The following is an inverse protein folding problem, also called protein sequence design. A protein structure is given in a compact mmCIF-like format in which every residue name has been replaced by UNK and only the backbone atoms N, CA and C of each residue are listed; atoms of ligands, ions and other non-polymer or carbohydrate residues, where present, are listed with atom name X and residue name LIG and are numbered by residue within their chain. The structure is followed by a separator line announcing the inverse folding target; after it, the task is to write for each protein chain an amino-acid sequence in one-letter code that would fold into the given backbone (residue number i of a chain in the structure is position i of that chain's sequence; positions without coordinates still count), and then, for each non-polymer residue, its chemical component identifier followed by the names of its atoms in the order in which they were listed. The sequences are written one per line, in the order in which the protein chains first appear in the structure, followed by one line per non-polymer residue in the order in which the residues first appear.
data_IF_160175461627
#
_entry.id   IF_160175461627
#
_cell.length_a   1.000
_cell.length_b   1.000
_cell.length_c   1.000
_cell.angle_alpha   90.00
_cell.angle_beta   90.00
_cell.angle_gamma   90.00
#
_symmetry.space_group_name_H-M   'P 1'
#
loop_
_entity.id
_entity.type
_entity.pdbx_description
1 polymer ?
#
# COMPACT_ATOMS: atom_id res chain seq x y z
N UNK A 1 10.50 -24.15 -16.75
CA UNK A 1 9.59 -24.34 -14.84
C UNK A 1 9.55 -25.60 -14.43
N UNK A 2 9.92 -26.36 -14.73
CA UNK A 2 10.27 -27.74 -13.72
C UNK A 2 10.88 -28.62 -14.50
N UNK A 3 11.59 -29.17 -13.17
CA UNK A 3 13.07 -30.14 -13.14
C UNK A 3 13.27 -30.95 -12.46
N UNK A 4 14.05 -32.16 -12.56
CA UNK A 4 13.97 -33.11 -12.13
C UNK A 4 14.82 -33.10 -10.68
N UNK A 5 14.28 -33.50 -9.81
CA UNK A 5 14.46 -33.90 -8.36
C UNK A 5 15.58 -34.95 -8.17
N UNK A 6 16.50 -34.49 -7.56
CA UNK A 6 17.97 -35.44 -7.24
C UNK A 6 17.76 -36.43 -5.93
N UNK A 7 17.67 -35.15 -4.95
CA UNK A 7 17.12 -35.71 -3.72
C UNK A 7 16.50 -35.11 -2.60
N UNK A 8 15.27 -35.04 -2.36
CA UNK A 8 14.30 -34.24 -1.64
C UNK A 8 14.96 -35.36 -0.10
N UNK A 9 15.09 -34.29 0.95
CA UNK A 9 14.99 -34.92 2.40
C UNK A 9 14.26 -34.19 3.42
N UNK A 10 13.37 -34.68 3.92
CA UNK A 10 12.53 -33.54 5.28
C UNK A 10 13.74 -33.45 6.39
N UNK A 11 14.33 -32.60 6.44
CA UNK A 11 15.56 -31.62 7.53
C UNK A 11 14.82 -31.75 8.75
N UNK A 12 13.65 -30.89 8.79
CA UNK A 12 12.74 -30.26 10.33
C UNK A 12 11.57 -30.95 10.39
N UNK A 13 10.89 -31.46 11.79
CA UNK A 13 9.42 -31.44 11.60
C UNK A 13 9.66 -31.29 13.40
N UNK A 14 9.18 -30.11 13.17
CA UNK A 14 8.94 -29.01 14.52
C UNK A 14 7.76 -29.52 15.40
N UNK A 15 8.11 -29.92 17.01
CA UNK A 15 7.00 -30.15 17.75
C UNK A 15 5.87 -28.81 17.71
N UNK A 16 4.63 -29.76 18.16
CA UNK A 16 3.26 -29.13 17.68
C UNK A 16 3.32 -27.94 18.74
N UNK A 17 2.70 -26.55 18.24
CA UNK A 17 2.04 -25.63 19.24
C UNK A 17 1.19 -26.73 20.45
N UNK A 18 0.78 -26.10 21.73
CA UNK A 18 -0.24 -26.25 22.55
C UNK A 18 -1.50 -26.18 21.57
N UNK A 19 -2.15 -27.68 21.59
CA UNK A 19 -3.46 -27.77 21.21
C UNK A 19 -3.56 -27.84 19.47
N UNK A 20 -2.42 -27.96 18.83
CA UNK A 20 -2.59 -27.98 17.83
C UNK A 20 -2.36 -29.51 17.62
N UNK A 21 -2.72 -30.12 16.54
CA UNK A 21 -2.41 -31.86 15.75
C UNK A 21 -1.45 -31.62 15.16
N UNK A 22 -0.86 -30.80 14.77
CA UNK A 22 0.27 -30.77 12.91
C UNK A 22 1.34 -30.09 13.73
N UNK A 23 2.46 -30.49 13.12
CA UNK A 23 3.50 -29.93 13.72
C UNK A 23 3.68 -28.82 13.42
N UNK A 24 4.77 -27.62 14.28
CA UNK A 24 4.26 -26.42 13.96
C UNK A 24 5.23 -25.42 12.66
N UNK A 25 6.02 -26.88 12.24
CA UNK A 25 7.04 -26.33 10.99
C UNK A 25 7.48 -27.47 10.62
N UNK A 26 7.61 -27.82 9.13
CA UNK A 26 8.17 -28.71 8.64
C UNK A 26 9.10 -28.17 7.13
N UNK A 27 10.70 -28.65 7.24
CA UNK A 27 11.07 -28.45 6.23
C UNK A 27 12.01 -29.41 5.51
N UNK A 28 11.95 -28.93 4.28
CA UNK A 28 12.78 -30.05 3.62
C UNK A 28 14.29 -29.66 2.50
N UNK A 29 14.89 -30.16 2.40
CA UNK A 29 16.26 -29.60 1.53
C UNK A 29 15.82 -30.77 0.43
N UNK A 30 15.75 -29.50 -0.63
CA UNK A 30 15.07 -30.00 -2.26
C UNK A 30 17.01 -29.89 -3.57
N UNK A 31 17.42 -31.12 -3.93
CA UNK A 31 18.70 -30.90 -4.73
C UNK A 31 17.90 -30.89 -5.86
N UNK A 32 18.62 -30.09 -7.10
CA UNK A 32 18.33 -30.22 -8.38
C UNK A 32 19.50 -30.06 -9.24
N UNK A 33 19.63 -30.63 -10.30
CA UNK A 33 20.75 -30.04 -11.21
C UNK A 33 20.29 -29.52 -12.72
N UNK A 34 21.22 -28.38 -12.83
CA UNK A 34 20.96 -26.98 -13.34
C UNK A 34 21.85 -27.06 -14.70
N UNK A 35 21.73 -28.18 -15.21
CA UNK A 35 22.81 -28.68 -16.52
C UNK A 35 21.81 -28.17 -17.76
N UNK A 36 21.57 -27.13 -17.85
CA UNK A 36 20.65 -25.99 -18.58
C UNK A 36 21.36 -24.95 -19.33
N UNK A 37 21.00 -24.14 -20.10
CA UNK A 37 20.62 -23.00 -20.73
C UNK A 37 20.79 -21.58 -19.61
N UNK A 38 22.42 -21.07 -19.35
CA UNK A 38 22.53 -19.85 -18.46
C UNK A 38 21.18 -18.91 -17.93
N UNK A 39 20.53 -18.67 -19.12
CA UNK A 39 19.40 -17.88 -18.77
C UNK A 39 17.96 -18.27 -17.99
N UNK A 40 18.09 -19.89 -17.99
CA UNK A 40 17.54 -21.07 -17.57
C UNK A 40 17.63 -21.46 -15.90
N UNK A 41 19.29 -21.41 -15.45
CA UNK A 41 19.79 -21.29 -14.96
C UNK A 41 19.97 -20.56 -14.02
N UNK A 42 20.15 -18.72 -14.42
CA UNK A 42 19.69 -17.58 -13.95
C UNK A 42 18.05 -17.14 -13.19
N UNK A 43 17.07 -17.60 -13.63
CA UNK A 43 16.03 -18.28 -13.40
C UNK A 43 15.45 -18.87 -12.30
N UNK A 44 16.18 -20.01 -12.60
CA UNK A 44 16.12 -20.73 -10.76
C UNK A 44 16.69 -20.72 -9.56
N UNK A 45 17.99 -19.72 -9.68
CA UNK A 45 19.03 -19.18 -9.11
C UNK A 45 18.38 -17.89 -8.53
N UNK A 46 17.23 -17.12 -9.44
CA UNK A 46 16.36 -15.69 -9.14
C UNK A 46 14.76 -16.31 -7.61
N UNK A 47 15.20 -17.63 -7.84
CA UNK A 47 14.04 -17.81 -6.73
C UNK A 47 14.06 -17.16 -5.63
N UNK A 48 13.07 -16.74 -4.69
CA UNK A 48 13.12 -15.72 -3.37
C UNK A 48 12.60 -16.45 -2.63
N UNK A 49 12.64 -15.87 -1.23
CA UNK A 49 11.91 -16.69 0.11
C UNK A 49 10.63 -16.15 -0.38
N UNK A 50 9.72 -17.03 0.05
CA UNK A 50 8.58 -16.87 -0.02
C UNK A 50 7.82 -17.29 -1.28
N UNK A 51 8.51 -17.77 -2.19
CA UNK A 51 8.16 -17.91 -3.67
C UNK A 51 7.74 -19.50 -3.67
N UNK A 52 6.60 -19.94 -3.92
CA UNK A 52 5.75 -21.23 -4.00
C UNK A 52 6.46 -21.97 -5.04
N UNK A 53 6.44 -23.58 -4.95
CA UNK A 53 6.82 -24.22 -5.64
C UNK A 53 5.80 -25.38 -5.39
N UNK A 54 6.03 -26.20 -6.61
CA UNK A 54 5.46 -27.87 -6.57
C UNK A 54 6.23 -28.84 -6.54
N UNK A 55 5.99 -30.00 -5.76
CA UNK A 55 6.82 -31.33 -5.77
C UNK A 55 5.51 -32.44 -6.30
N UNK A 56 5.87 -33.26 -7.54
CA UNK A 56 5.08 -33.82 -7.92
C UNK A 56 6.05 -35.28 -8.36
N UNK A 57 5.19 -36.38 -8.01
CA UNK A 57 5.45 -37.73 -8.20
C UNK A 57 4.92 -37.84 -9.65
N UNK A 58 6.11 -38.35 -10.52
CA UNK A 58 5.31 -38.93 -11.82
C UNK A 58 5.75 -40.35 -11.80
N UNK A 59 5.11 -41.40 -12.25
CA UNK A 59 5.06 -43.17 -12.55
C UNK A 59 4.40 -43.30 -13.93
N UNK A 60 4.97 -42.87 -14.93
CA UNK A 60 4.62 -43.43 -15.92
C UNK A 60 4.87 -44.60 -16.49
N UNK A 61 3.52 -44.92 -17.02
CA UNK A 61 3.03 -46.43 -17.10
C UNK A 61 3.42 -46.57 -19.05
N UNK A 62 3.63 -45.48 -19.31
CA UNK A 62 3.85 -45.42 -20.93
C UNK A 62 5.32 -46.21 -21.68
N UNK A 63 4.86 -46.50 -22.65
CA UNK A 63 6.60 -46.58 -23.25
C UNK A 63 7.43 -45.60 -23.40
N UNK A 64 8.93 -45.64 -23.42
CA UNK A 64 9.70 -44.76 -23.97
C UNK A 64 9.27 -43.88 -25.76
N UNK A 65 8.95 -43.03 -25.74
CA UNK A 65 8.35 -42.13 -27.40
C UNK A 65 6.90 -42.23 -27.40
N UNK A 66 6.05 -42.61 -26.72
CA UNK A 66 4.49 -42.14 -26.94
C UNK A 66 4.14 -40.89 -26.48
N UNK A 67 3.62 -40.44 -27.76
CA UNK A 67 3.41 -39.37 -28.03
C UNK A 67 2.29 -38.79 -27.03
N UNK A 68 2.26 -37.65 -26.27
CA UNK A 68 1.84 -37.04 -25.60
C UNK A 68 -0.06 -36.33 -26.44
N UNK A 69 -0.78 -36.47 -26.32
CA UNK A 69 -2.28 -35.91 -26.76
C UNK A 69 -2.61 -34.90 -26.00
N UNK A 70 -3.23 -33.50 -26.00
CA UNK A 70 -3.42 -32.51 -25.08
C UNK A 70 -5.22 -32.53 -25.08
N UNK A 71 -5.59 -33.41 -26.09
CA UNK A 71 -6.81 -33.39 -25.61
C UNK A 71 -7.36 -34.45 -25.02
N UNK A 72 -6.24 -35.46 -24.39
CA UNK A 72 -6.87 -36.32 -23.80
C UNK A 72 -6.79 -36.21 -22.27
N UNK A 73 -7.15 -37.21 -21.52
CA UNK A 73 -6.92 -36.45 -20.37
C UNK A 73 -5.47 -36.78 -19.55
N UNK A 74 -5.06 -35.51 -18.38
CA UNK A 74 -3.43 -35.88 -18.74
C UNK A 74 -2.81 -36.23 -17.28
N UNK A 75 -3.85 -36.94 -16.37
CA UNK A 75 -3.04 -37.96 -15.22
C UNK A 75 -2.36 -39.43 -15.75
N UNK A 76 -3.56 -39.78 -16.16
CA UNK A 76 -3.17 -40.98 -17.26
C UNK A 76 -2.03 -41.22 -18.05
N UNK A 77 -1.80 -39.95 -18.52
CA UNK A 77 -0.84 -40.48 -19.92
C UNK A 77 0.54 -39.93 -19.47
N UNK A 78 0.59 -39.26 -18.24
CA UNK A 78 1.89 -38.68 -17.63
C UNK A 78 2.07 -39.40 -16.20
N UNK A 79 1.34 -40.37 -15.80
CA UNK A 79 1.27 -41.36 -14.11
C UNK A 79 0.95 -40.35 -13.64
N UNK A 80 0.58 -39.36 -13.16
CA UNK A 80 0.47 -38.22 -12.48
C UNK A 80 0.05 -38.82 -10.71
N UNK A 81 0.53 -39.18 -10.08
CA UNK A 81 0.31 -39.52 -8.80
C UNK A 81 0.48 -38.57 -7.25
N UNK A 82 1.28 -38.16 -7.80
CA UNK A 82 1.33 -36.86 -5.98
C UNK A 82 1.58 -35.43 -6.54
N UNK A 83 1.07 -34.28 -5.72
CA UNK A 83 1.25 -33.04 -6.19
C UNK A 83 1.30 -32.38 -4.56
N UNK A 84 2.48 -31.77 -4.28
CA UNK A 84 2.19 -30.64 -3.12
C UNK A 84 3.03 -29.77 -3.30
N UNK A 85 2.27 -28.45 -2.94
CA UNK A 85 2.96 -27.20 -2.66
C UNK A 85 4.19 -27.67 -1.65
N UNK A 86 5.13 -26.52 -1.91
CA UNK A 86 6.34 -25.97 -0.73
C UNK A 86 6.58 -24.99 -1.49
N UNK A 87 7.28 -23.85 -0.01
CA UNK A 87 7.53 -22.13 -0.37
C UNK A 87 8.73 -22.56 -0.03
N UNK A 88 9.51 -21.52 -1.07
CA UNK A 88 11.24 -21.46 -0.35
C UNK A 88 11.57 -20.40 0.80
N UNK A 89 12.14 -21.40 1.67
CA UNK A 89 13.13 -20.88 2.14
C UNK A 89 14.20 -20.28 2.04
N UNK A 90 14.82 -20.39 1.30
CA UNK A 90 16.24 -20.10 0.30
C UNK A 90 16.89 -20.72 -0.22
N UNK A 91 18.24 -20.62 -0.99
CA UNK A 91 18.91 -21.38 -1.91
C UNK A 91 20.43 -21.97 -0.82
N UNK A 92 20.61 -22.89 -0.87
CA UNK A 92 21.78 -23.53 0.42
C UNK A 92 22.96 -23.12 -0.12
N UNK A 93 24.02 -22.47 0.20
CA UNK A 93 25.48 -22.28 -0.01
C UNK A 93 26.46 -23.95 0.07
N UNK A 94 27.70 -24.08 0.09
CA UNK A 94 28.15 -24.87 0.23
C UNK A 94 28.54 -25.23 1.77
N UNK A 95 28.29 -24.49 3.03
CA UNK A 95 28.03 -24.96 3.89
C UNK A 95 26.73 -25.74 4.54
N UNK A 96 25.66 -25.15 3.86
CA UNK A 96 24.87 -25.88 3.98
C UNK A 96 23.39 -24.95 4.74
N UNK A 97 24.01 -23.61 5.15
CA UNK A 97 23.17 -22.46 5.37
C UNK A 97 22.19 -21.38 4.34
N UNK A 98 21.43 -21.12 4.61
CA UNK A 98 20.80 -20.37 4.03
C UNK A 98 20.89 -19.09 3.47
N UNK A 99 21.72 -18.92 1.92
CA UNK A 99 21.89 -17.25 1.81
C UNK A 99 21.05 -16.61 1.69
N UNK A 100 21.16 -15.75 2.61
CA UNK A 100 20.41 -14.43 3.03
C UNK A 100 19.75 -13.67 2.17
N UNK A 101 19.07 -13.07 1.57
CA UNK A 101 18.36 -12.08 0.90
C UNK A 101 19.28 -10.73 1.01
N UNK A 102 20.32 -10.57 0.83
CA UNK A 102 21.59 -9.42 0.80
C UNK A 102 21.32 -8.51 -0.63
N UNK A 103 21.48 -7.47 -0.67
CA UNK A 103 21.93 -6.57 -1.32
C UNK A 103 23.19 -7.08 -2.92
N UNK A 104 22.34 -6.99 -4.04
CA UNK A 104 23.39 -7.75 -4.83
C UNK A 104 25.05 -7.07 -5.07
N UNK A 105 25.65 -8.08 -5.57
CA UNK A 105 25.45 -9.36 -6.19
C UNK A 105 25.14 -10.83 -5.44
N UNK A 106 24.80 -11.78 -5.50
CA UNK A 106 24.42 -12.86 -4.84
C UNK A 106 25.62 -13.81 -4.84
N UNK A 107 26.45 -15.07 -3.99
CA UNK A 107 27.07 -15.46 -4.26
C UNK A 107 27.36 -16.05 -5.72
N UNK A 108 28.15 -16.27 -6.50
CA UNK A 108 28.19 -17.23 -7.68
C UNK A 108 28.67 -18.71 -6.91
N UNK A 109 27.83 -19.46 -7.67
CA UNK A 109 28.16 -20.90 -6.06
C UNK A 109 28.73 -21.71 -7.86
N UNK A 110 29.13 -22.80 -7.38
CA UNK A 110 30.69 -23.70 -8.38
C UNK A 110 29.58 -24.56 -8.98
N UNK A 111 29.73 -25.48 -9.75
CA UNK A 111 29.30 -26.32 -10.22
C UNK A 111 27.22 -25.59 -11.13
N UNK A 112 26.36 -26.59 -10.82
CA UNK A 112 25.41 -26.81 -11.76
C UNK A 112 24.38 -27.60 -10.63
N UNK A 113 24.82 -28.18 -9.76
CA UNK A 113 23.87 -28.30 -8.41
C UNK A 113 23.36 -27.39 -7.73
N UNK A 114 22.15 -27.16 -7.51
CA UNK A 114 21.29 -25.96 -6.14
C UNK A 114 20.48 -27.21 -5.40
N UNK A 115 20.77 -26.42 -4.24
CA UNK A 115 19.91 -27.58 -3.24
C UNK A 115 19.05 -25.70 -2.52
N UNK A 116 17.82 -26.40 -2.23
CA UNK A 116 16.68 -25.24 -1.70
C UNK A 116 16.16 -26.07 -0.58
N UNK A 117 16.26 -25.24 0.53
CA UNK A 117 15.27 -25.29 1.75
C UNK A 117 14.21 -25.00 1.28
N UNK A 118 12.95 -25.50 1.76
CA UNK A 118 11.57 -24.90 1.47
C UNK A 118 10.96 -25.49 2.73
N UNK A 119 9.68 -24.88 3.25
CA UNK A 119 8.88 -25.07 4.39
C UNK A 119 7.29 -26.03 3.60
N UNK A 120 7.48 -27.03 3.77
CA UNK A 120 6.30 -28.09 3.74
C UNK A 120 4.93 -27.62 4.69
N UNK A 121 3.56 -27.27 3.67
CA UNK A 121 2.57 -27.39 4.70
C UNK A 121 2.25 -28.55 5.79
N UNK A 122 2.08 -28.14 6.94
CA UNK A 122 2.34 -29.08 8.13
C UNK A 122 0.91 -29.70 8.52
N UNK A 123 0.18 -29.01 7.88
CA UNK A 123 -1.46 -29.43 7.95
C UNK A 123 -1.19 -31.06 7.11
N UNK A 124 -0.91 -30.48 6.04
CA UNK A 124 -0.74 -31.27 4.57
C UNK A 124 0.37 -32.62 5.18
N UNK A 125 1.03 -32.29 5.36
CA UNK A 125 2.42 -33.58 6.10
C UNK A 125 1.68 -34.30 7.01
N UNK A 126 0.79 -33.46 8.19
CA UNK A 126 0.70 -34.31 9.42
C UNK A 126 -0.31 -35.92 9.01
N UNK A 127 -1.29 -35.03 7.56
CA UNK A 127 -2.23 -36.08 7.39
C UNK A 127 -1.56 -36.86 6.41
N UNK A 128 -0.92 -36.61 5.64
CA UNK A 128 0.24 -37.82 4.69
C UNK A 128 0.90 -38.35 5.61
N UNK A 129 1.45 -37.87 7.34
CA UNK A 129 2.26 -39.57 8.10
C UNK A 129 0.94 -39.88 8.34
N UNK A 130 -0.49 -39.59 8.84
CA UNK A 130 -1.29 -40.64 9.26
C UNK A 130 -1.63 -41.52 8.18
N UNK A 131 -1.75 -41.52 6.87
CA UNK A 131 -2.16 -42.00 5.78
C UNK A 131 -0.94 -43.09 6.07
N UNK A 132 0.06 -42.54 6.12
CA UNK A 132 1.18 -43.59 5.86
C UNK A 132 1.25 -44.46 7.16
N UNK A 133 1.21 -44.55 8.18
CA UNK A 133 0.94 -44.85 9.26
C UNK A 133 -0.61 -46.08 9.12
N UNK A 134 -1.36 -46.02 8.55
CA UNK A 134 -2.28 -46.98 7.94
C UNK A 134 -2.18 -47.60 6.82
N UNK A 135 -0.93 -47.52 6.10
CA UNK A 135 -0.29 -48.63 5.47
C UNK A 135 -0.60 -47.77 3.66
N UNK A 136 -0.40 -46.20 3.97
CA UNK A 136 0.40 -46.19 2.42
C UNK A 136 1.38 -45.41 2.38
N UNK A 137 1.96 -45.31 1.12
CA UNK A 137 3.09 -45.01 0.58
C UNK A 137 3.82 -44.05 1.62
N UNK A 138 5.22 -43.36 1.72
CA UNK A 138 5.23 -42.33 2.02
C UNK A 138 5.67 -41.43 1.14
N UNK A 139 4.67 -40.34 0.55
CA UNK A 139 4.38 -39.15 -0.17
C UNK A 139 5.77 -38.83 -0.20
N UNK A 140 6.72 -38.30 0.32
CA UNK A 140 7.50 -37.34 0.72
C UNK A 140 9.06 -38.46 0.18
N UNK A 141 9.24 -39.75 -0.28
CA UNK A 141 10.35 -40.48 -0.72
C UNK A 141 9.67 -40.18 -2.28
N UNK A 142 8.61 -40.02 -2.45
CA UNK A 142 8.29 -40.64 -4.06
C UNK A 142 8.25 -39.48 -5.30
N UNK A 143 8.87 -38.31 -4.46
CA UNK A 143 8.79 -36.67 -5.66
C UNK A 143 10.13 -36.78 -6.40
N UNK A 144 9.90 -36.81 -7.85
CA UNK A 144 10.80 -37.01 -8.73
C UNK A 144 11.11 -35.04 -9.48
N UNK A 145 9.91 -34.78 -9.81
CA UNK A 145 10.16 -33.16 -10.45
C UNK A 145 9.13 -32.28 -9.20
N UNK A 146 10.66 -30.96 -9.15
CA UNK A 146 9.97 -29.90 -8.88
C UNK A 146 9.26 -28.47 -9.90
N UNK A 147 8.30 -27.76 -9.60
CA UNK A 147 7.76 -27.15 -10.81
C UNK A 147 7.78 -25.70 -10.01
N UNK A 148 8.38 -24.88 -10.43
CA UNK A 148 8.64 -23.15 -10.02
C UNK A 148 6.88 -23.13 -10.88
N UNK A 149 6.69 -21.62 -10.50
CA UNK A 149 5.37 -20.60 -10.99
C UNK A 149 6.18 -19.30 -11.37
N UNK A 150 5.38 -18.12 -12.57
CA UNK A 150 5.90 -17.13 -12.86
C UNK A 150 5.68 -16.38 -11.38
N UNK A 151 6.60 -15.81 -10.72
CA UNK A 151 6.42 -14.92 -9.60
C UNK A 151 5.22 -14.00 -9.23
N UNK A 152 4.88 -13.77 -10.45
CA UNK A 152 3.40 -12.26 -10.48
C UNK A 152 2.66 -13.01 -10.56
N UNK A 153 2.34 -14.34 -10.92
CA UNK A 153 1.37 -15.33 -10.72
C UNK A 153 0.71 -16.52 -9.66
N UNK A 154 1.89 -16.01 -8.69
CA UNK A 154 2.35 -17.00 -7.40
C UNK A 154 1.97 -16.34 -6.50
N UNK A 155 0.75 -15.44 -5.97
CA UNK A 155 0.72 -15.14 -4.42
C UNK A 155 -0.61 -15.77 -3.71
N UNK A 156 -1.28 -17.07 -4.42
CA UNK A 156 -1.91 -17.15 -3.88
C UNK A 156 -2.25 -17.65 -2.20
N UNK A 157 -0.98 -18.16 -1.92
CA UNK A 157 -0.63 -19.18 -1.16
C UNK A 157 -0.59 -17.60 -0.07
N UNK A 158 0.17 -16.61 0.36
CA UNK A 158 0.53 -15.61 0.48
C UNK A 158 -1.00 -14.97 0.74
N UNK A 159 -1.88 -15.16 0.10
CA UNK A 159 -3.43 -14.31 -0.30
C UNK A 159 -3.96 -15.17 0.96
N UNK A 160 -3.98 -16.35 0.85
CA UNK A 160 -4.80 -17.34 1.60
C UNK A 160 -4.11 -17.50 2.90
N UNK A 161 -3.60 -17.33 3.12
CA UNK A 161 -2.61 -16.90 4.48
C UNK A 161 -3.39 -15.73 5.57
N UNK A 162 -2.99 -14.71 4.57
CA UNK A 162 -3.36 -13.43 4.81
C UNK A 162 -4.74 -13.75 5.17
N UNK A 163 -6.10 -14.25 4.65
CA UNK A 163 -7.19 -14.19 5.04
C UNK A 163 -7.88 -15.26 6.08
N UNK A 164 -6.87 -15.99 6.02
CA UNK A 164 -6.82 -17.04 7.26
C UNK A 164 -6.54 -16.42 8.90
N UNK A 165 -5.40 -15.56 8.56
CA UNK A 165 -4.70 -14.67 9.70
C UNK A 165 -6.03 -13.61 10.05
N UNK A 166 -6.42 -13.30 9.13
CA UNK A 166 -7.75 -12.01 9.42
C UNK A 166 -9.16 -12.53 9.84
N UNK A 167 -9.35 -14.37 9.76
CA UNK A 167 -10.29 -14.65 10.13
C UNK A 167 -10.00 -14.89 11.87
N UNK A 168 -8.90 -15.13 12.15
CA UNK A 168 -8.26 -15.48 13.54
C UNK A 168 -8.11 -14.18 14.43
N UNK A 169 -8.19 -13.03 13.97
CA UNK A 169 -8.20 -12.11 14.10
C UNK A 169 -9.94 -10.95 14.59
N UNK A 170 -9.78 -10.73 15.81
CA UNK A 170 -11.24 -9.78 16.45
C UNK A 170 -11.00 -9.09 14.66
N UNK A 171 -11.98 -9.19 13.62
CA UNK A 171 -12.10 -8.36 12.83
C UNK A 171 -12.66 -6.80 13.02
N UNK A 172 -11.58 -5.82 13.50
CA UNK A 172 -12.50 -4.30 13.78
C UNK A 172 -12.47 -3.79 12.40
N UNK A 173 -13.47 -3.59 12.30
CA UNK A 173 -14.00 -3.00 11.57
C UNK A 173 -14.47 -1.50 12.03
N UNK A 174 -14.66 -0.32 11.28
CA UNK A 174 -15.58 0.48 11.72
C UNK A 174 -16.38 0.70 12.28
N UNK A 175 -17.35 0.91 13.09
CA UNK A 175 -18.96 0.20 13.44
C UNK A 175 -19.67 0.62 11.96
N UNK A 176 -19.49 2.14 11.57
CA UNK A 176 -20.41 2.82 10.61
C UNK A 176 -20.16 2.24 9.21
N UNK A 177 -19.01 1.23 9.24
CA UNK A 177 -18.63 0.38 7.28
C UNK A 177 -19.55 -1.11 8.05
N UNK A 178 -19.48 -1.22 9.18
CA UNK A 178 -19.45 -3.16 9.39
C UNK A 178 -20.80 -3.44 8.75
N UNK A 179 -21.94 -2.27 9.25
CA UNK A 179 -23.39 -3.46 8.19
C UNK A 179 -23.36 -3.17 6.51
N UNK A 180 -22.40 -1.89 6.01
CA UNK A 180 -22.49 -1.95 5.04
C UNK A 180 -21.75 -2.55 4.04
N UNK A 181 -20.76 -3.69 4.69
CA UNK A 181 -19.63 -4.03 4.22
C UNK A 181 -20.20 -5.40 4.20
N UNK A 182 -21.17 -5.62 5.01
CA UNK A 182 -22.13 -6.40 5.45
C UNK A 182 -23.57 -7.23 4.27
N UNK A 183 -23.62 -5.41 3.61
CA UNK A 183 -24.79 -5.21 2.87
C UNK A 183 -25.95 -5.25 3.71
N UNK A 184 -26.40 -5.39 4.72
CA UNK A 184 -27.31 -4.42 5.40
C UNK A 184 -27.57 -3.38 5.40
N UNK A 185 -28.70 -2.78 6.04
CA UNK A 185 -29.17 -1.52 6.51
C UNK A 185 -29.15 -0.46 5.39
N UNK A 186 -28.86 1.13 5.76
CA UNK A 186 -29.44 1.98 4.72
C UNK A 186 -28.01 2.09 4.48
N UNK A 187 -27.83 2.28 2.27
CA UNK A 187 -27.03 2.41 1.78
C UNK A 187 -25.78 3.81 1.93
N UNK A 188 -26.83 4.44 2.69
CA UNK A 188 -26.10 6.16 2.71
C UNK A 188 -26.07 6.52 4.36
N UNK A 189 -25.95 5.05 4.81
CA UNK A 189 -25.73 5.18 6.39
C UNK A 189 -24.00 6.03 6.84
N UNK A 190 -23.14 5.99 5.54
CA UNK A 190 -21.83 5.86 6.33
C UNK A 190 -21.71 7.36 5.40
N UNK A 191 -22.88 8.02 4.77
CA UNK A 191 -22.50 9.24 3.96
C UNK A 191 -21.97 10.83 4.76
N UNK A 192 -21.34 11.40 4.49
CA UNK A 192 -20.68 12.55 5.75
C UNK A 192 -22.28 13.24 6.38
N UNK A 193 -22.48 13.74 5.32
CA UNK A 193 -24.40 14.53 6.46
C UNK A 193 -24.83 13.70 7.34
N UNK A 194 -24.71 12.10 7.31
CA UNK A 194 -25.67 10.94 8.43
C UNK A 194 -24.06 11.13 9.43
N UNK A 195 -22.78 11.32 9.61
CA UNK A 195 -22.52 10.82 10.65
C UNK A 195 -22.05 12.05 11.55
N UNK A 196 -21.77 11.73 12.88
CA UNK A 196 -22.26 12.81 13.63
C UNK A 196 -20.56 13.60 13.98
N UNK A 197 -19.38 13.10 13.53
CA UNK A 197 -18.49 13.55 13.57
C UNK A 197 -18.19 14.67 12.22
N UNK A 198 -19.03 15.13 11.71
CA UNK A 198 -18.18 15.82 10.75
C UNK A 198 -17.68 17.10 11.12
N UNK A 199 -16.90 17.65 10.10
CA UNK A 199 -16.05 18.64 10.42
C UNK A 199 -16.48 19.89 9.99
N UNK A 200 -17.01 20.76 10.87
CA UNK A 200 -17.94 22.13 10.57
C UNK A 200 -17.27 23.01 9.46
N UNK A 201 -16.16 23.14 10.16
CA UNK A 201 -14.83 24.22 9.04
C UNK A 201 -13.79 23.58 9.05
N UNK A 202 -13.29 23.81 7.47
CA UNK A 202 -11.89 23.02 7.18
C UNK A 202 -11.71 24.63 5.91
N UNK A 203 -10.28 23.95 6.56
CA UNK A 203 -9.46 24.58 5.20
C UNK A 203 -9.32 23.77 4.18
N UNK A 204 -9.24 24.69 3.12
CA UNK A 204 -10.09 23.93 1.60
C UNK A 204 -8.37 24.80 0.83
N UNK A 205 -7.73 25.51 1.64
CA UNK A 205 -5.99 25.67 1.24
C UNK A 205 -6.66 26.41 -0.45
N UNK A 206 -5.84 25.22 -1.45
CA UNK A 206 -5.29 26.32 -2.82
C UNK A 206 -6.92 25.55 -3.65
N UNK A 207 -7.70 24.64 -3.28
CA UNK A 207 -8.89 23.93 -3.82
C UNK A 207 -9.38 25.01 -4.87
N UNK A 208 -9.66 26.14 -4.45
CA UNK A 208 -10.23 27.52 -5.34
C UNK A 208 -9.29 28.03 -5.54
N UNK A 209 -9.41 28.98 -6.83
CA UNK A 209 -8.14 29.57 -7.65
C UNK A 209 -8.65 30.82 -7.29
N UNK A 210 -10.05 31.42 -6.74
CA UNK A 210 -10.66 32.54 -7.10
C UNK A 210 -12.21 32.62 -5.76
N UNK A 211 -12.73 33.42 -5.49
CA UNK A 211 -13.59 33.81 -5.27
C UNK A 211 -14.98 33.57 -6.15
N UNK A 212 -14.84 33.89 -7.28
CA UNK A 212 -15.97 33.43 -8.35
C UNK A 212 -15.39 31.96 -8.40
N UNK A 213 -14.44 31.52 -8.36
CA UNK A 213 -14.74 30.02 -8.57
C UNK A 213 -15.39 29.48 -7.68
N UNK A 214 -14.94 29.76 -6.23
CA UNK A 214 -15.98 29.23 -4.94
C UNK A 214 -16.99 29.34 -5.02
N UNK A 215 -17.85 30.53 -5.39
CA UNK A 215 -19.22 30.73 -5.52
C UNK A 215 -19.74 29.94 -7.07
N UNK A 216 -18.77 29.68 -8.04
CA UNK A 216 -19.28 28.62 -8.93
C UNK A 216 -19.69 27.26 -8.78
N UNK A 217 -18.69 26.70 -7.44
CA UNK A 217 -18.51 25.69 -7.16
C UNK A 217 -20.34 24.85 -6.07
N UNK A 218 -20.43 26.13 -5.39
CA UNK A 218 -21.86 25.77 -4.81
C UNK A 218 -22.94 26.41 -5.12
N UNK A 219 -23.21 26.02 -6.39
CA UNK A 219 -24.81 26.88 -7.15
C UNK A 219 -26.04 27.25 -6.10
N UNK A 220 -26.00 26.15 -5.31
CA UNK A 220 -27.21 26.05 -4.14
C UNK A 220 -26.99 26.66 -3.03
N UNK A 221 -25.64 27.49 -2.74
CA UNK A 221 -25.60 27.82 -1.28
C UNK A 221 -25.34 29.47 -1.64
N UNK A 222 -25.21 29.91 -0.86
CA UNK A 222 -25.52 31.64 -0.50
C UNK A 222 -23.84 31.81 0.10
N UNK A 223 -22.97 31.95 -1.03
CA UNK A 223 -21.60 32.20 -0.28
C UNK A 223 -21.57 33.94 1.08
N UNK A 224 -21.11 33.75 1.71
CA UNK A 224 -21.16 35.16 2.54
C UNK A 224 -19.55 35.36 3.59
N UNK A 225 -18.78 35.99 2.99
CA UNK A 225 -17.17 36.10 3.12
C UNK A 225 -17.32 36.90 4.95
N UNK A 226 -15.87 36.31 5.11
CA UNK A 226 -16.12 37.19 6.70
C UNK A 226 -15.00 39.00 6.43
N UNK A 227 -15.19 39.36 5.56
CA UNK A 227 -14.74 40.30 5.24
C UNK A 227 -15.30 41.13 3.91
N UNK A 228 -15.40 42.28 4.34
CA UNK A 228 -15.81 42.97 3.55
C UNK A 228 -14.66 43.95 2.50
N UNK A 229 -13.54 43.58 3.11
CA UNK A 229 -12.26 44.41 1.60
C UNK A 229 -12.06 42.97 0.74
N UNK A 230 -12.23 44.03 -0.09
CA UNK A 230 -12.18 43.18 -1.59
C UNK A 230 -10.71 42.77 -1.55
N UNK A 231 -9.78 43.71 -1.31
CA UNK A 231 -7.98 43.42 -1.42
C UNK A 231 -8.21 41.78 -0.69
N UNK A 232 -8.77 41.05 0.27
CA UNK A 232 -8.10 40.22 1.04
C UNK A 232 -9.01 38.95 0.57
N UNK A 233 -9.83 39.15 -0.80
CA UNK A 233 -10.73 38.13 -1.43
C UNK A 233 -10.01 37.36 -2.15
N UNK A 234 -9.01 36.61 -1.85
CA UNK A 234 -7.88 35.89 -2.21
C UNK A 234 -7.45 34.38 -1.47
N UNK A 235 -7.10 33.35 -2.29
CA UNK A 235 -7.28 32.19 -1.76
C UNK A 235 -6.23 32.07 -0.67
N UNK A 236 -5.57 31.18 0.14
CA UNK A 236 -6.40 29.72 0.85
C UNK A 236 -7.58 30.69 1.40
N UNK A 237 -8.84 29.90 1.34
CA UNK A 237 -9.95 29.61 1.90
C UNK A 237 -10.81 28.93 2.95
N UNK A 238 -11.15 29.13 4.45
CA UNK A 238 -12.12 28.20 5.05
C UNK A 238 -13.28 28.69 4.92
N UNK A 239 -13.85 27.12 4.94
CA UNK A 239 -15.31 27.28 4.44
C UNK A 239 -16.18 26.73 5.69
N UNK A 240 -17.34 27.42 6.13
CA UNK A 240 -17.80 26.88 7.13
C UNK A 240 -19.16 26.60 6.69
N UNK A 241 -19.53 25.07 7.02
CA UNK A 241 -21.45 25.07 5.83
C UNK A 241 -21.97 24.79 7.02
N UNK A 242 -23.28 26.29 7.18
CA UNK A 242 -24.53 26.14 7.72
C UNK A 242 -25.54 25.84 7.31
N UNK A 243 -26.24 24.74 7.92
CA UNK A 243 -27.59 24.10 7.59
C UNK A 243 -28.40 24.72 8.81
N UNK A 244 -29.38 25.88 8.39
CA UNK A 244 -30.15 26.02 9.42
C UNK A 244 -31.52 24.74 9.65
N UNK A 245 -31.22 24.39 11.29
CA UNK A 245 -32.16 23.57 10.84
C UNK A 245 -33.83 24.08 11.50
N UNK A 246 -34.63 23.38 10.92
CA UNK A 246 -36.23 24.21 11.57
C UNK A 246 -35.79 23.69 12.55
N UNK A 247 -36.51 24.60 13.14
CA UNK A 247 -37.09 24.40 14.48
C UNK A 247 -38.56 23.60 14.71
N UNK A 248 -38.22 22.62 15.37
CA UNK A 248 -39.51 21.63 15.52
C UNK A 248 -40.57 22.18 16.43
N UNK A 249 -41.12 23.62 15.80
CA UNK A 249 -42.14 24.17 16.58
C UNK A 249 -43.61 23.52 15.86
N UNK A 250 -44.08 22.40 17.97
CA UNK A 250 -45.35 22.31 17.89
C UNK A 250 -46.50 22.36 17.27
N UNK A 251 -47.17 21.93 16.65
CA UNK A 251 -49.03 22.57 16.23
C UNK A 251 -49.34 24.03 15.28
N UNK A 252 -48.98 23.27 14.06
CA UNK A 252 -50.77 24.63 13.52
C UNK A 252 -50.68 23.83 12.06
N UNK A 253 -51.83 23.60 11.75
CA UNK A 253 -53.51 23.49 11.26
C UNK A 253 -52.61 23.97 9.61
N UNK A 254 -53.99 22.75 9.36
CA UNK A 254 -53.95 22.63 7.27
C UNK A 254 -54.24 23.66 7.04
N UNK A 255 -53.83 24.37 5.51
CA UNK A 255 -54.06 25.64 5.15
C UNK A 255 -53.39 26.51 4.15
N UNK A 256 -51.66 26.22 4.43
CA UNK A 256 -50.38 26.93 3.65
C UNK A 256 -50.04 26.48 3.36
N UNK A 257 -49.30 27.10 2.22
CA UNK A 257 -48.47 26.46 1.17
C UNK A 257 -47.25 26.93 1.44
N UNK A 258 -45.88 25.51 1.82
CA UNK A 258 -44.64 25.83 1.66
C UNK A 258 -44.24 26.92 1.52
N UNK A 259 -43.28 27.66 2.29
CA UNK A 259 -42.46 28.17 1.35
C UNK A 259 -41.21 27.08 1.48
N UNK A 260 -40.95 27.39 -0.08
CA UNK A 260 -39.88 26.29 0.07
C UNK A 260 -38.23 26.88 -0.07
N UNK A 261 -37.44 26.30 0.59
CA UNK A 261 -36.13 26.68 0.83
C UNK A 261 -35.77 26.95 2.31
N UNK A 262 -35.04 25.89 2.55
CA UNK A 262 -34.07 26.06 3.72
C UNK A 262 -33.04 26.93 3.08
N UNK A 263 -32.71 28.10 3.41
CA UNK A 263 -31.54 28.66 3.12
C UNK A 263 -30.64 28.07 3.67
N UNK A 264 -29.41 27.53 2.61
CA UNK A 264 -28.80 26.97 3.11
C UNK A 264 -26.96 27.95 2.61
N UNK A 265 -26.23 28.18 3.49
CA UNK A 265 -25.18 28.91 3.96
C UNK A 265 -23.49 28.79 3.89
N UNK A 266 -22.86 29.48 3.14
CA UNK A 266 -21.47 29.44 3.66
C UNK A 266 -20.32 30.44 4.36
N UNK A 267 -20.21 30.19 4.94
CA UNK A 267 -19.05 30.99 5.75
C UNK A 267 -17.62 30.96 5.22
N UNK A 268 -17.31 32.13 3.79
CA UNK A 268 -15.73 32.26 3.79
C UNK A 268 -15.09 32.62 4.42
N UNK A 269 -13.87 32.19 4.80
CA UNK A 269 -12.66 33.11 5.98
C UNK A 269 -11.36 33.14 4.91
N UNK A 270 -11.32 33.89 4.30
CA UNK A 270 -9.88 33.85 2.99
C UNK A 270 -9.32 34.33 4.59
N UNK A 271 -7.74 33.72 4.42
CA UNK A 271 -6.69 33.49 5.30
C UNK A 271 -4.94 33.72 4.81
N UNK A 272 -4.23 34.51 4.88
CA UNK A 272 -2.58 34.40 4.50
C UNK A 272 -1.70 33.07 5.05
N UNK A 273 -1.39 32.07 4.53
CA UNK A 273 -0.35 31.53 4.27
C UNK A 273 0.56 31.97 5.35
N UNK A 274 1.29 31.13 6.79
CA UNK A 274 2.58 31.92 7.43
C UNK A 274 3.59 32.10 6.38
N UNK A 275 4.46 33.04 6.65
CA UNK A 275 5.55 33.32 5.68
C UNK A 275 6.68 32.33 5.95
N UNK A 276 7.12 31.47 5.21
CA UNK A 276 8.10 30.36 4.95
C UNK A 276 9.54 30.89 4.75
N UNK A 277 9.90 32.01 5.21
CA UNK A 277 11.03 32.45 5.06
C UNK A 277 11.30 33.39 4.01
N UNK A 278 12.61 34.50 4.02
CA UNK A 278 12.66 35.46 3.46
C UNK A 278 12.76 34.67 1.06
N UNK A 279 12.95 33.65 1.25
CA UNK A 279 13.19 32.80 -0.20
C UNK A 279 12.08 33.28 -0.92
N UNK A 280 12.08 33.22 -2.12
CA UNK A 280 10.73 33.33 -2.90
C UNK A 280 10.53 31.68 -3.27
N UNK A 281 11.59 30.96 -3.50
CA UNK A 281 11.21 29.69 -4.10
C UNK A 281 10.96 28.48 -2.60
N UNK A 282 10.87 29.42 -1.19
CA UNK A 282 10.12 28.52 -0.65
C UNK A 282 8.60 28.60 -0.40
N UNK A 283 7.75 29.61 -1.40
CA UNK A 283 6.42 29.45 -1.42
C UNK A 283 5.69 28.15 -1.98
N UNK A 284 4.47 27.93 -1.25
CA UNK A 284 4.01 26.71 -1.10
C UNK A 284 3.80 26.35 -3.21
N UNK A 285 3.60 25.26 -3.98
CA UNK A 285 3.36 24.68 -5.11
C UNK A 285 1.70 25.03 -4.76
N UNK A 286 1.16 25.37 -5.70
CA UNK A 286 -0.32 25.86 -5.75
C UNK A 286 -1.05 24.81 -6.87
N UNK A 287 -2.46 24.23 -6.36
CA UNK A 287 -3.39 24.05 -7.59
C UNK A 287 -3.34 24.39 -8.70
N UNK A 288 -3.92 24.15 -10.15
CA UNK A 288 -3.98 24.77 -10.98
C UNK A 288 -5.33 24.88 -12.15
N UNK A 289 -6.04 23.95 -11.26
CA UNK A 289 -7.19 22.93 -11.60
C UNK A 289 -8.38 24.15 -11.35
N UNK A 290 -8.92 24.34 -12.26
CA UNK A 290 -10.25 24.96 -11.86
C UNK A 290 -11.68 23.49 -11.78
N UNK A 291 -11.75 22.96 -10.55
CA UNK A 291 -12.24 21.86 -10.41
C UNK A 291 -14.01 22.10 -10.54
N UNK A 292 -14.69 21.76 -11.51
CA UNK A 292 -16.18 21.34 -11.33
C UNK A 292 -17.37 21.59 -10.20
N UNK A 293 -18.23 21.79 -9.88
CA UNK A 293 -18.79 21.71 -9.06
C UNK A 293 -19.00 20.34 -8.65
N UNK A 294 -19.33 19.20 -9.29
CA UNK A 294 -19.36 17.55 -9.10
C UNK A 294 -18.04 17.11 -8.46
N UNK A 295 -17.06 17.70 -9.12
CA UNK A 295 -15.47 17.51 -8.43
C UNK A 295 -15.11 17.95 -7.14
N UNK A 296 -15.82 19.37 -6.54
CA UNK A 296 -15.51 20.10 -5.71
C UNK A 296 -17.07 19.11 -4.49
N UNK A 297 -17.64 18.73 -4.48
CA UNK A 297 -18.66 17.78 -3.72
C UNK A 297 -17.84 16.61 -3.65
N UNK A 298 -17.11 16.04 -4.39
CA UNK A 298 -16.13 14.92 -4.44
C UNK A 298 -15.10 15.29 -3.31
N UNK A 299 -14.50 16.37 -3.48
CA UNK A 299 -13.18 16.81 -3.18
C UNK A 299 -13.80 16.82 -0.98
N UNK A 300 -14.82 17.48 -0.99
CA UNK A 300 -15.77 17.82 0.05
C UNK A 300 -16.19 16.50 1.04
N UNK A 301 -16.42 15.70 0.42
CA UNK A 301 -16.84 14.26 0.79
C UNK A 301 -15.56 13.77 1.28
N UNK A 302 -14.69 13.64 0.31
CA UNK A 302 -13.35 13.11 0.92
C UNK A 302 -12.68 13.88 1.83
N UNK A 303 -12.77 14.86 2.07
CA UNK A 303 -12.56 15.86 3.63
C UNK A 303 -12.81 14.94 4.72
N UNK A 304 -14.11 14.74 4.64
CA UNK A 304 -15.10 14.58 6.03
C UNK A 304 -15.05 12.93 6.38
N UNK A 305 -14.91 12.25 7.62
CA UNK A 305 -15.17 11.13 7.68
C UNK A 305 -16.37 11.06 7.02
N UNK A 306 -15.93 9.05 6.76
CA UNK A 306 -16.92 8.54 6.67
C UNK A 306 -17.13 7.55 5.19
N UNK A 307 -17.89 7.23 4.22
CA UNK A 307 -17.69 6.82 3.04
C UNK A 307 -17.90 7.50 1.42
N UNK A 308 -17.14 7.60 1.14
CA UNK A 308 -16.62 8.54 -0.79
C UNK A 308 -16.47 7.75 -1.44
N UNK A 309 -17.79 7.63 -2.18
CA UNK A 309 -17.67 6.74 -3.24
C UNK A 309 -17.72 7.99 -4.83
N UNK A 310 -16.79 7.87 -5.51
CA UNK A 310 -16.31 8.77 -6.47
C UNK A 310 -16.92 7.87 -8.09
N UNK A 311 -17.46 7.98 -8.39
CA UNK A 311 -17.91 7.04 -9.78
C UNK A 311 -17.23 8.12 -11.04
N UNK A 312 -16.20 7.94 -11.78
CA UNK A 312 -15.97 8.75 -12.47
C UNK A 312 -15.55 8.13 -14.48
N UNK A 313 -16.43 8.37 -15.20
CA UNK A 313 -16.03 8.37 -16.42
C UNK A 313 -14.30 8.57 -16.75
N UNK A 314 -13.77 7.80 -18.27
CA UNK A 314 -12.42 8.03 -18.62
C UNK A 314 -12.50 9.45 -18.72
N UNK A 315 -11.09 10.64 -18.47
CA UNK A 315 -10.94 11.89 -18.52
C UNK A 315 -11.85 12.65 -17.80
N UNK A 316 -12.50 12.58 -16.66
CA UNK A 316 -13.22 13.60 -15.76
C UNK A 316 -12.12 13.76 -15.06
N UNK A 317 -11.07 13.83 -15.06
CA UNK A 317 -10.27 13.95 -13.65
C UNK A 317 -10.15 13.69 -12.51
N UNK A 318 -10.40 12.06 -12.52
CA UNK A 318 -10.75 11.55 -10.90
C UNK A 318 -8.89 11.56 -10.07
N UNK A 319 -7.73 11.07 -11.13
CA UNK A 319 -6.81 11.36 -10.39
C UNK A 319 -6.40 12.99 -9.86
N UNK A 320 -6.74 14.05 -10.13
CA UNK A 320 -6.60 15.84 -10.12
C UNK A 320 -7.54 15.83 -8.50
N UNK A 321 -9.21 14.97 -8.74
CA UNK A 321 -9.69 15.19 -7.60
C UNK A 321 -9.08 14.34 -6.41
N UNK A 322 -8.43 12.74 -6.16
CA UNK A 322 -7.72 11.71 -5.19
C UNK A 322 -6.76 12.84 -4.94
N UNK A 323 -5.83 13.46 -5.80
CA UNK A 323 -5.10 14.35 -5.06
C UNK A 323 -4.89 15.83 -4.32
N UNK A 324 -5.50 16.51 -4.46
CA UNK A 324 -6.89 17.38 -4.18
C UNK A 324 -7.32 17.09 -2.79
N UNK A 325 -8.17 15.85 -2.36
CA UNK A 325 -8.43 15.10 -1.49
C UNK A 325 -7.25 14.90 -0.53
N UNK A 326 -6.52 13.84 -0.53
CA UNK A 326 -4.83 13.67 -0.34
C UNK A 326 -4.04 15.01 0.31
N UNK A 327 -3.98 16.01 -0.60
CA UNK A 327 -3.27 17.42 -0.18
C UNK A 327 -4.25 18.38 0.89
N UNK A 328 -5.36 18.18 0.69
CA UNK A 328 -6.47 18.76 1.64
C UNK A 328 -5.87 18.11 2.97
N UNK A 329 -6.42 16.51 3.19
CA UNK A 329 -6.70 15.64 4.32
C UNK A 329 -5.04 16.22 4.53
N UNK A 330 -3.95 15.72 3.95
CA UNK A 330 -2.56 16.71 4.51
C UNK A 330 -2.29 17.82 5.30
N UNK A 331 -3.30 18.68 5.04
CA UNK A 331 -2.68 20.06 5.59
C UNK A 331 -3.90 20.18 6.56
N UNK A 332 -5.14 19.81 6.85
CA UNK A 332 -6.13 19.83 8.20
C UNK A 332 -5.62 19.06 8.92
N UNK A 333 -5.52 17.80 8.61
CA UNK A 333 -4.95 16.32 9.72
C UNK A 333 -3.54 16.38 9.25
N UNK A 334 -2.69 16.89 9.86
CA UNK A 334 -1.14 16.88 10.26
C UNK A 334 -0.53 15.14 10.89
N UNK A 335 -1.76 15.31 12.01
CA UNK A 335 -1.18 14.01 12.44
C UNK A 335 -1.63 12.50 12.36
N UNK A 336 -2.68 12.77 11.01
CA UNK A 336 -3.04 11.69 10.51
C UNK A 336 -2.12 11.08 9.38
N UNK A 337 -2.41 9.42 8.82
CA UNK A 337 -1.72 9.46 7.94
C UNK A 337 -2.92 8.27 6.22
N UNK A 338 -2.59 8.74 5.78
CA UNK A 338 -3.47 8.39 3.89
C UNK A 338 -2.67 6.85 3.42
N UNK A 339 -3.76 6.12 3.73
CA UNK A 339 -3.08 4.70 3.08
C UNK A 339 -3.93 5.33 1.15
N UNK A 340 -3.05 4.95 0.25
CA UNK A 340 -3.43 4.71 -1.10
C UNK A 340 -3.49 3.42 -1.37
N UNK A 341 -4.60 3.06 -2.10
CA UNK A 341 -4.51 1.38 -2.26
C UNK A 341 -4.51 1.63 -4.09
N UNK A 342 -4.14 1.33 -4.78
CA UNK A 342 -4.88 0.72 -5.99
C UNK A 342 -4.47 -0.53 -7.13
N UNK A 343 -4.70 -0.68 -8.24
CA UNK A 343 -4.82 -1.86 -8.62
C UNK A 343 -3.26 -2.16 -9.75
N UNK A 344 -3.11 -1.21 -10.25
CA UNK A 344 -1.78 -1.17 -10.82
C UNK A 344 -1.08 0.56 -11.03
N UNK A 345 0.55 -0.26 -10.98
CA UNK A 345 1.37 0.51 -10.68
C UNK A 345 1.97 1.77 -11.70
N UNK A 346 0.84 2.08 -12.59
CA UNK A 346 0.71 3.24 -13.25
C UNK A 346 -0.04 4.29 -12.54
N UNK A 347 -1.36 3.68 -11.94
CA UNK A 347 -2.12 4.68 -11.18
C UNK A 347 -1.34 5.42 -10.34
N UNK A 348 -0.30 4.41 -9.73
CA UNK A 348 0.46 5.12 -8.71
C UNK A 348 1.26 6.41 -9.32
N UNK A 349 1.84 5.66 -10.38
CA UNK A 349 2.83 7.15 -10.83
C UNK A 349 1.98 7.66 -11.20
N UNK A 350 1.21 8.35 -11.94
CA UNK A 350 0.56 9.07 -11.87
C UNK A 350 -0.36 10.13 -10.79
N UNK A 351 -0.64 9.39 -9.90
CA UNK A 351 -1.08 10.02 -8.29
C UNK A 351 0.34 10.43 -7.69
N UNK A 352 1.34 9.98 -7.48
CA UNK A 352 2.29 10.33 -7.10
C UNK A 352 2.89 11.36 -8.14
N UNK A 353 3.49 11.85 -9.15
CA UNK A 353 3.50 12.86 -10.09
C UNK A 353 3.13 14.10 -10.08
N UNK A 354 1.56 14.07 -9.76
CA UNK A 354 0.45 15.03 -9.35
C UNK A 354 0.70 15.15 -7.73
N UNK A 355 0.96 14.79 -7.07
CA UNK A 355 1.26 15.29 -5.42
C UNK A 355 2.47 16.02 -5.16
N UNK A 356 3.56 15.44 -5.96
CA UNK A 356 4.83 16.29 -6.05
C UNK A 356 4.75 17.62 -6.73
N UNK A 357 3.89 17.92 -7.37
CA UNK A 357 3.11 19.41 -7.87
C UNK A 357 2.38 20.01 -6.97
N UNK A 358 1.85 19.20 -6.04
CA UNK A 358 1.75 19.99 -4.81
C UNK A 358 2.22 20.70 -3.26
N UNK A 359 1.96 21.34 -2.77
CA UNK A 359 2.34 21.41 -1.21
C UNK A 359 2.57 20.24 -0.35
N UNK A 360 3.44 19.22 -0.94
CA UNK A 360 3.22 18.05 0.01
C UNK A 360 4.77 17.99 -0.12
N UNK A 361 5.35 17.57 1.72
CA UNK A 361 6.58 17.32 1.48
C UNK A 361 7.10 15.46 1.49
N UNK A 362 8.10 15.77 0.42
CA UNK A 362 8.63 14.74 -0.15
C UNK A 362 8.74 13.55 0.81
N UNK A 363 9.60 13.87 2.14
CA UNK A 363 9.87 13.23 3.46
C UNK A 363 8.60 12.68 4.22
N UNK A 364 7.13 12.96 3.73
CA UNK A 364 5.79 12.36 4.13
C UNK A 364 5.87 10.98 2.84
N UNK A 365 6.30 11.04 1.78
CA UNK A 365 5.78 10.41 0.91
C UNK A 365 6.83 9.00 0.86
N UNK A 366 5.88 7.75 0.89
CA UNK A 366 6.28 6.49 1.30
C UNK A 366 5.91 5.58 0.19
N UNK A 367 6.50 4.59 -0.95
CA UNK A 367 5.98 3.91 -1.94
C UNK A 367 6.38 1.92 -1.52
N UNK A 368 5.87 1.65 -1.72
CA UNK A 368 5.67 -0.11 -1.51
C UNK A 368 5.58 -0.51 -2.39
N UNK A 369 6.32 -1.47 -3.07
CA UNK A 369 5.81 -3.31 -3.33
C UNK A 369 6.74 -3.50 -5.00
N UNK A 370 6.44 -4.26 -5.54
CA UNK A 370 7.29 -5.19 -6.15
C UNK A 370 7.99 -4.54 -7.54
N UNK A 371 7.41 -3.29 -7.38
CA UNK A 371 7.37 -2.13 -8.65
C UNK A 371 8.16 -0.82 -8.30
N UNK A 372 8.85 -0.51 -7.37
CA UNK A 372 9.51 0.67 -6.12
C UNK A 372 10.41 1.02 -7.70
N UNK A 373 11.32 0.21 -8.63
CA UNK A 373 12.22 0.86 -9.31
C UNK A 373 11.69 1.14 -11.00
N UNK A 374 10.46 1.09 -11.13
CA UNK A 374 9.64 1.50 -12.17
C UNK A 374 8.63 3.06 -12.23
N UNK A 375 9.18 3.61 -11.19
CA UNK A 375 8.49 5.10 -11.20
C UNK A 375 9.87 5.77 -12.07
N UNK A 376 9.22 6.50 -13.58
CA UNK A 376 9.97 7.01 -14.26
C UNK A 376 10.43 8.70 -14.28
N UNK A 377 10.68 8.39 -12.15
CA UNK A 377 10.55 9.94 -12.01
C UNK A 377 12.37 10.33 -11.41
N UNK A 378 12.57 11.36 -11.49
CA UNK A 378 13.77 11.94 -11.28
C UNK A 378 13.90 11.24 -9.61
N UNK A 379 12.98 11.12 -8.87
CA UNK A 379 13.35 10.88 -7.26
C UNK A 379 12.44 9.54 -7.22
N UNK A 380 13.46 9.08 -6.20
CA UNK A 380 13.06 7.50 -5.89
C UNK A 380 12.64 7.46 -4.25
N UNK A 381 11.17 7.29 -4.72
CA UNK A 381 10.10 6.92 -3.23
C UNK A 381 10.18 5.42 -2.68
N UNK A 382 10.99 4.69 -3.44
CA UNK A 382 11.35 3.22 -2.61
C UNK A 382 11.23 3.28 -0.92
N UNK A 383 11.54 2.41 -0.62
CA UNK A 383 12.17 2.81 0.94
C UNK A 383 13.43 2.68 0.88
N UNK A 384 14.48 2.46 0.13
CA UNK A 384 16.00 2.86 -0.30
C UNK A 384 16.20 4.14 -0.48
N UNK A 385 15.19 4.75 -1.53
CA UNK A 385 14.96 5.72 -1.94
C UNK A 385 14.61 6.92 -1.05
N UNK A 386 13.60 6.52 0.07
CA UNK A 386 13.42 7.32 1.10
C UNK A 386 14.79 7.52 2.23
N UNK A 387 15.03 6.33 2.27
CA UNK A 387 16.19 6.11 3.51
C UNK A 387 17.66 7.30 2.91
N UNK A 388 18.11 7.00 1.38
CA UNK A 388 19.09 8.07 1.00
C UNK A 388 18.45 9.67 1.29
N UNK A 389 17.32 9.40 0.65
CA UNK A 389 16.99 11.16 0.57
C UNK A 389 16.79 11.80 2.12
N UNK A 390 16.57 11.10 3.21
CA UNK A 390 17.08 11.66 4.43
C UNK A 390 18.41 11.72 4.96
N UNK A 391 19.38 10.61 4.38
CA UNK A 391 20.31 10.74 4.75
C UNK A 391 21.28 11.83 4.17
N UNK A 392 21.10 12.16 2.60
CA UNK A 392 21.55 13.60 1.77
C UNK A 392 20.99 14.61 2.70
N UNK A 393 19.87 14.78 2.77
CA UNK A 393 19.05 15.74 3.83
C UNK A 393 20.03 15.96 5.37
N UNK A 394 19.94 15.52 5.97
CA UNK A 394 20.60 15.25 7.08
C UNK A 394 21.61 15.88 6.94
N UNK A 395 22.88 15.74 6.01
CA UNK A 395 23.75 16.51 5.97
C UNK A 395 23.63 17.54 5.57
N UNK A 396 22.72 18.13 4.34
CA UNK A 396 22.97 19.34 4.06
C UNK A 396 22.33 20.21 4.86
N UNK A 397 21.28 19.92 5.88
CA UNK A 397 20.43 20.06 7.60
C UNK A 397 21.59 20.77 7.91
N UNK A 398 22.58 19.28 8.70
CA UNK A 398 23.96 20.18 9.63
C UNK A 398 24.66 21.01 9.45
N UNK A 399 25.19 21.24 7.73
CA UNK A 399 25.67 22.01 7.15
C UNK A 399 25.08 23.80 7.68
N UNK A 400 23.72 23.51 7.56
CA UNK A 400 23.10 24.83 7.59
C UNK A 400 23.16 25.17 9.12
N UNK A 401 22.99 24.36 10.15
CA UNK A 401 23.29 24.45 11.04
C UNK A 401 24.67 25.19 11.84
N UNK A 402 25.37 24.76 10.88
CA UNK A 402 27.18 25.00 11.25
C UNK A 402 27.00 26.73 10.74
N UNK A 403 26.33 26.81 9.36
CA UNK A 403 26.22 28.23 9.40
C UNK A 403 25.83 29.03 10.20
N UNK A 404 25.00 28.82 10.61
CA UNK A 404 24.02 29.30 11.77
C UNK A 404 24.88 29.53 12.74
N UNK A 405 25.28 28.98 13.31
CA UNK A 405 26.17 28.79 14.62
C UNK A 405 27.30 29.86 14.11
N UNK A 406 28.09 29.79 12.89
CA UNK A 406 29.05 30.64 12.71
C UNK A 406 28.35 31.91 12.44
N UNK A 407 27.42 32.24 11.76
CA UNK A 407 26.84 33.42 11.68
C UNK A 407 26.40 34.09 13.20
N UNK A 408 26.26 33.54 14.16
CA UNK A 408 26.23 33.85 15.62
C UNK A 408 27.31 34.54 16.60
N UNK A 409 28.38 33.73 16.15
CA UNK A 409 29.68 33.70 16.71
C UNK A 409 29.51 33.16 17.85
N UNK A 410 28.84 32.13 17.89
CA UNK A 410 28.79 31.32 18.91
C UNK A 410 30.50 30.47 18.66
N UNK A 411 31.34 29.96 19.42
CA UNK A 411 32.70 29.53 19.45
C UNK A 411 31.74 27.79 19.36
N UNK A 412 32.72 26.98 18.69
CA UNK A 412 32.38 25.17 18.43
C UNK A 412 33.22 24.70 17.66
N UNK A 413 33.90 23.88 17.54
CA UNK A 413 34.46 23.52 16.72
C UNK A 413 34.27 22.28 16.57
N UNK A 414 32.83 21.29 16.78
CA UNK A 414 32.94 19.88 16.90
C UNK A 414 31.62 20.54 15.72
N UNK A 415 31.63 19.14 14.56
CA UNK A 415 30.64 19.26 13.21
C UNK A 415 29.31 18.50 14.28
N UNK A 416 27.47 19.09 13.82
CA UNK A 416 27.09 18.71 14.43
C UNK A 416 26.42 17.65 14.23
N UNK A 417 25.65 16.86 14.94
CA UNK A 417 24.50 15.37 14.91
C UNK A 417 23.24 16.11 15.03
N UNK A 418 22.21 15.46 14.53
CA UNK A 418 21.12 15.89 14.60
C UNK A 418 20.45 15.73 16.57
N UNK A 419 20.87 15.18 17.47
CA UNK A 419 21.00 15.56 18.91
C UNK A 419 21.01 16.82 19.08
N UNK A 420 23.18 17.49 19.00
CA UNK A 420 23.61 18.59 19.30
C UNK A 420 23.09 19.77 18.32
N UNK A 421 22.49 19.60 17.35
CA UNK A 421 21.57 20.74 16.21
C UNK A 421 20.05 20.50 17.10
N UNK A 422 19.66 19.78 17.75
CA UNK A 422 18.38 20.39 18.45
C UNK A 422 18.64 20.82 19.94
N UNK A 423 19.90 20.65 20.54
CA UNK A 423 20.68 21.41 21.68
C UNK A 423 20.68 22.57 21.38
N UNK A 424 21.50 23.07 19.76
CA UNK A 424 21.51 24.05 19.79
C UNK A 424 20.74 25.44 19.41
N UNK A 425 19.46 24.37 18.66
CA UNK A 425 18.41 25.33 18.55
C UNK A 425 17.52 26.04 19.69
N UNK A 426 17.64 25.03 21.35
CA UNK A 426 16.85 25.50 22.45
C UNK A 426 17.60 26.36 22.90
N UNK A 427 19.08 26.45 22.78
CA UNK A 427 19.63 27.35 23.72
C UNK A 427 20.42 28.44 23.33
N UNK A 428 20.50 28.07 21.46
CA UNK A 428 20.44 29.64 20.82
C UNK A 428 19.86 30.48 20.06
N UNK A 429 18.77 29.44 19.33
CA UNK A 429 17.82 30.15 18.59
C UNK A 429 16.57 30.59 19.81
#
# INVERSE_FOLDING_TARGET
MAHSIVSLNVVEVAKPRVGESHPAQVRADITVTLSVLPSIKAEWESMRKHDVAFLITLQPTCPIGTRYNYKQPFIPQVGLKYVRGCEIEGMLDEEGKVIEEGPDPRPELPGDTRTYRVWLDPNQYQQDMVNTVNGAEDVYETFNVIMRRKPKENNFKAVLETIRDLMNTECVVPDWLHDLILGYGSPDAAHYTKLKNTVPKLDWNDTFLSVDHLKASFPDYKTELTTDDQSKHVPPFRLEFLEDEMPKSSKRKEGEEEPSGSQKRIIAEPHTIPNRGPYPYNQPKKNHIPFTPTQIEAIRAGMQPGLTMVVGPPGTGKTDVAVQIISNIYHNFPDQRTLIVTHSNQALNQLFEKIMALDIDERHLLRLGHGEEALETEKDFSRYGRVNYVLAQRLELLEEVERLQNSFGVPGDVSYTCETAGYFYLYQV
#
